data_IF_340095373721
#
_entry.id   IF_340095373721
#
_cell.length_a   1.000
_cell.length_b   1.000
_cell.length_c   1.000
_cell.angle_alpha   90.00
_cell.angle_beta   90.00
_cell.angle_gamma   90.00
#
_symmetry.space_group_name_H-M   'P 1'
#
loop_
_entity.id
_entity.type
_entity.pdbx_description
1 polymer ?
#
# COMPACT_ATOMS: atom_id res chain seq x y z
N UNK A 1 -24.94 18.44 -20.48
CA UNK A 1 -24.56 17.91 -19.16
C UNK A 1 -23.95 16.53 -20.43
N UNK A 2 -23.05 15.75 -19.10
CA UNK A 2 -21.42 14.94 -19.87
C UNK A 2 -23.35 13.66 -19.95
N UNK A 3 -22.71 12.96 -20.75
CA UNK A 3 -24.01 11.66 -21.22
C UNK A 3 -24.30 10.75 -20.40
N UNK A 4 -23.05 10.59 -19.31
CA UNK A 4 -23.41 9.35 -17.96
C UNK A 4 -24.56 10.02 -17.29
N UNK A 5 -24.45 11.43 -16.91
CA UNK A 5 -25.67 12.34 -16.14
C UNK A 5 -27.29 12.09 -16.36
N UNK A 6 -26.88 11.46 -18.33
CA UNK A 6 -28.53 11.56 -18.68
C UNK A 6 -29.41 11.01 -18.27
N UNK A 7 -28.76 9.84 -17.81
CA UNK A 7 -29.39 8.22 -18.02
C UNK A 7 -29.13 7.58 -16.10
N UNK A 8 -30.64 7.33 -16.38
CA UNK A 8 -30.32 6.97 -14.52
C UNK A 8 -30.54 5.28 -15.13
N UNK A 9 -29.07 4.83 -14.25
CA UNK A 9 -28.86 3.72 -14.14
C UNK A 9 -29.64 2.53 -13.14
N UNK A 10 -29.57 1.20 -13.96
CA UNK A 10 -30.34 -0.22 -12.93
C UNK A 10 -29.31 -0.24 -11.92
N UNK A 11 -28.10 -0.07 -11.72
CA UNK A 11 -26.81 0.26 -10.96
C UNK A 11 -25.77 0.21 -11.34
N UNK A 12 -24.85 1.25 -10.26
CA UNK A 12 -23.82 1.72 -10.42
C UNK A 12 -22.94 0.16 -9.23
N UNK A 13 -21.83 0.37 -9.62
CA UNK A 13 -20.84 -0.72 -9.10
C UNK A 13 -19.28 0.24 -9.19
N UNK A 14 -18.73 0.63 -7.81
CA UNK A 14 -17.38 0.79 -7.53
C UNK A 14 -16.82 0.02 -6.92
N UNK A 15 -15.60 -0.87 -7.90
CA UNK A 15 -14.63 -1.15 -7.21
C UNK A 15 -13.79 -0.27 -7.32
N UNK A 16 -12.83 -1.09 -5.77
CA UNK A 16 -11.84 -0.13 -5.46
C UNK A 16 -12.60 1.34 -4.54
N UNK A 17 -13.37 1.08 -4.03
CA UNK A 17 -14.07 2.20 -3.67
C UNK A 17 -13.72 3.16 -2.79
N UNK A 18 -12.41 2.75 -2.17
CA UNK A 18 -11.83 3.55 -1.36
C UNK A 18 -11.11 4.44 -2.22
N UNK A 19 -11.34 4.33 -3.36
CA UNK A 19 -10.96 5.83 -3.96
C UNK A 19 -11.69 7.26 -3.89
N UNK A 20 -12.80 7.24 -3.55
CA UNK A 20 -13.78 8.09 -3.58
C UNK A 20 -13.61 8.69 -1.79
N UNK A 21 -12.66 8.35 -0.97
CA UNK A 21 -12.51 8.67 0.56
C UNK A 21 -12.20 9.64 0.77
N UNK A 22 -11.87 11.40 -0.59
CA UNK A 22 -11.55 12.45 -0.57
C UNK A 22 -13.10 13.17 -0.86
N UNK A 23 -13.36 13.12 -0.31
CA UNK A 23 -15.16 14.13 0.05
C UNK A 23 -15.05 15.58 -0.99
N UNK A 24 -13.95 15.68 -1.13
CA UNK A 24 -13.54 17.13 -1.53
C UNK A 24 -13.01 17.43 -3.04
N UNK A 25 -12.65 15.61 -4.12
CA UNK A 25 -12.57 15.66 -4.93
C UNK A 25 -13.56 15.42 -6.37
N UNK A 26 -13.27 16.09 -7.52
CA UNK A 26 -14.15 16.02 -8.25
C UNK A 26 -14.63 14.72 -8.36
N UNK A 27 -13.76 13.48 -8.67
CA UNK A 27 -14.07 12.63 -8.91
C UNK A 27 -15.13 11.91 -8.07
N UNK A 28 -15.26 12.35 -6.88
CA UNK A 28 -16.18 12.04 -5.35
C UNK A 28 -17.74 12.15 -6.10
N UNK A 29 -17.69 13.96 -5.84
CA UNK A 29 -18.56 14.51 -6.44
C UNK A 29 -18.98 13.77 -8.16
N UNK A 30 -18.89 13.70 -9.08
CA UNK A 30 -18.75 13.15 -10.37
C UNK A 30 -19.98 12.23 -9.82
N UNK A 31 -19.43 10.65 -9.39
CA UNK A 31 -19.48 9.50 -8.59
C UNK A 31 -20.88 9.37 -7.96
N UNK A 32 -21.19 10.56 -7.03
CA UNK A 32 -22.00 10.35 -6.23
C UNK A 32 -23.21 10.88 -6.73
N UNK A 33 -23.05 12.00 -7.53
CA UNK A 33 -24.26 12.66 -8.49
C UNK A 33 -24.64 11.54 -9.48
N UNK A 34 -24.68 10.33 -10.04
CA UNK A 34 -24.98 9.47 -11.02
C UNK A 34 -26.44 9.33 -10.20
N UNK A 35 -27.21 9.26 -10.86
CA UNK A 35 -28.86 8.48 -10.59
C UNK A 35 -28.26 6.96 -10.76
N UNK A 36 -28.93 6.62 -10.35
CA UNK A 36 -29.03 5.33 -10.18
C UNK A 36 -29.96 4.47 -8.99
N UNK A 37 -30.59 3.09 -9.24
CA UNK A 37 -31.91 2.62 -8.77
C UNK A 37 -30.85 1.86 -7.48
N UNK A 38 -29.61 1.08 -7.70
CA UNK A 38 -29.01 -0.02 -6.75
C UNK A 38 -27.57 1.08 -7.28
N UNK A 39 -27.09 0.44 -5.59
CA UNK A 39 -25.35 0.97 -5.34
C UNK A 39 -24.74 -0.20 -4.95
N UNK A 40 -23.49 -0.48 -5.47
CA UNK A 40 -22.93 -1.21 -4.77
C UNK A 40 -20.84 -0.66 -4.28
N UNK A 41 -20.51 -0.61 -3.75
CA UNK A 41 -19.21 -0.47 -3.03
C UNK A 41 -18.57 -1.47 -3.08
N UNK A 42 -17.25 -2.02 -3.68
CA UNK A 42 -16.83 -3.13 -3.50
C UNK A 42 -14.99 -2.73 -3.16
N UNK A 43 -14.47 -3.00 -1.61
CA UNK A 43 -12.90 -2.50 -1.56
C UNK A 43 -12.50 -3.52 -0.62
N UNK A 44 -11.55 -3.88 -0.81
CA UNK A 44 -11.22 -4.89 0.18
C UNK A 44 -10.50 -4.01 1.29
N UNK A 45 -10.20 -3.27 1.52
CA UNK A 45 -10.04 -1.97 3.06
C UNK A 45 -11.27 -0.53 2.60
N UNK A 46 -12.24 -1.12 3.87
CA UNK A 46 -13.09 0.01 3.34
C UNK A 46 -12.96 1.12 4.27
N UNK A 47 -12.44 1.15 5.41
CA UNK A 47 -12.16 1.86 6.30
C UNK A 47 -10.48 2.45 6.16
N UNK A 48 -9.85 3.65 5.80
CA UNK A 48 -8.06 3.36 5.82
C UNK A 48 -7.57 3.74 6.87
N UNK A 49 -8.61 5.21 7.48
CA UNK A 49 -8.32 5.96 8.88
C UNK A 49 -9.18 6.94 9.51
N UNK A 50 -10.16 7.36 8.64
CA UNK A 50 -11.18 8.67 8.88
C UNK A 50 -12.59 8.10 9.12
N UNK A 51 -13.28 8.72 10.23
CA UNK A 51 -14.67 8.74 9.32
C UNK A 51 -15.17 8.99 8.23
N UNK A 52 -14.59 10.22 7.75
CA UNK A 52 -14.82 10.74 6.56
C UNK A 52 -15.10 9.81 5.38
N UNK A 53 -13.92 8.71 5.72
CA UNK A 53 -13.73 7.96 4.64
C UNK A 53 -15.15 6.56 4.71
N UNK A 54 -15.70 6.53 6.12
CA UNK A 54 -17.33 6.29 5.61
C UNK A 54 -18.05 6.86 5.62
N UNK A 55 -18.59 8.57 5.90
CA UNK A 55 -19.19 8.98 5.01
C UNK A 55 -19.34 9.17 3.28
N UNK A 56 -18.31 9.04 3.20
CA UNK A 56 -17.72 8.97 1.21
C UNK A 56 -18.68 7.95 0.95
N UNK A 57 -18.77 6.44 1.31
CA UNK A 57 -19.43 5.37 1.43
C UNK A 57 -20.75 5.55 1.18
N UNK A 58 -21.28 6.50 2.46
CA UNK A 58 -22.73 6.72 2.69
C UNK A 58 -23.24 7.27 1.92
N UNK A 59 -22.50 8.51 1.44
CA UNK A 59 -23.01 9.10 0.77
C UNK A 59 -23.35 8.92 -1.11
N UNK A 60 -22.11 7.91 -1.40
CA UNK A 60 -22.26 7.80 -2.61
C UNK A 60 -23.61 6.45 -2.33
N UNK A 61 -23.72 5.48 -1.47
CA UNK A 61 -24.82 4.37 -1.38
C UNK A 61 -25.75 5.22 -1.04
N UNK A 62 -26.13 6.57 -0.81
CA UNK A 62 -27.32 7.14 -1.07
C UNK A 62 -28.46 7.21 0.75
N UNK A 63 -27.81 6.73 1.57
CA UNK A 63 -28.49 6.13 2.16
C UNK A 63 -29.11 7.07 3.13
N UNK A 64 -30.07 7.14 3.32
CA UNK A 64 -30.93 8.75 4.01
C UNK A 64 -31.51 8.28 5.12
N UNK A 65 -31.16 9.43 6.52
CA UNK A 65 -30.61 10.28 6.59
C UNK A 65 -28.98 10.77 6.32
N UNK A 66 -28.23 9.37 6.83
CA UNK A 66 -26.79 9.34 6.90
C UNK A 66 -26.06 9.79 5.79
N UNK A 67 -26.55 9.93 4.81
CA UNK A 67 -26.04 10.87 3.38
C UNK A 67 -26.07 12.06 3.26
N UNK A 68 -26.70 12.70 4.46
CA UNK A 68 -26.83 14.29 4.53
C UNK A 68 -25.44 14.69 5.55
N UNK A 69 -24.43 15.15 4.95
CA UNK A 69 -23.41 15.81 6.09
C UNK A 69 -23.74 16.56 6.74
N UNK A 70 -24.71 17.30 7.44
CA UNK A 70 -25.18 17.68 8.44
C UNK A 70 -25.72 16.98 9.64
N UNK A 71 -26.69 15.46 9.36
CA UNK A 71 -26.59 14.69 9.91
C UNK A 71 -25.79 13.86 10.69
N UNK A 72 -25.08 13.54 9.79
CA UNK A 72 -23.76 12.79 9.64
C UNK A 72 -22.72 13.39 10.51
N UNK A 73 -22.72 14.81 10.73
CA UNK A 73 -21.65 15.66 11.50
C UNK A 73 -22.37 15.58 12.99
N UNK A 74 -23.32 15.93 12.74
CA UNK A 74 -24.16 16.60 14.18
C UNK A 74 -24.37 14.63 15.67
N UNK A 75 -24.41 13.45 14.52
CA UNK A 75 -24.81 12.27 15.03
C UNK A 75 -23.51 11.37 15.23
N UNK A 76 -21.91 11.70 14.43
CA UNK A 76 -20.98 10.72 14.35
C UNK A 76 -19.78 11.82 14.89
N UNK A 77 -19.55 12.79 13.40
CA UNK A 77 -18.48 13.35 13.74
C UNK A 77 -17.82 14.40 14.42
N UNK A 78 -19.04 15.02 15.44
CA UNK A 78 -18.82 16.02 16.35
C UNK A 78 -18.99 15.27 17.49
N UNK A 79 -19.75 13.98 17.85
CA UNK A 79 -19.70 13.26 19.23
C UNK A 79 -18.42 12.16 19.40
N UNK A 80 -17.95 12.02 18.18
CA UNK A 80 -16.27 10.76 18.36
C UNK A 80 -14.95 12.21 18.31
N UNK A 81 -15.53 13.48 18.56
CA UNK A 81 -13.72 14.61 18.46
C UNK A 81 -13.80 14.89 19.92
N UNK A 82 -15.00 14.61 20.36
CA UNK A 82 -14.76 15.22 22.32
C UNK A 82 -13.61 14.62 22.65
N UNK A 83 -12.99 15.15 23.48
CA UNK A 83 -11.82 15.00 24.52
C UNK A 83 -12.24 13.95 25.11
N UNK A 84 -11.23 13.05 25.66
CA UNK A 84 -11.69 11.71 26.34
C UNK A 84 -11.92 11.88 27.71
N UNK A 85 -10.99 13.24 28.35
CA UNK A 85 -11.26 14.16 29.64
C UNK A 85 -12.58 15.42 29.69
N UNK A 86 -13.44 15.13 28.63
CA UNK A 86 -14.55 15.91 29.33
C UNK A 86 -15.73 15.07 30.01
N UNK A 87 -15.63 15.21 31.34
CA UNK A 87 -16.59 14.82 31.65
C UNK A 87 -18.12 14.57 31.93
N UNK A 88 -18.65 15.67 30.99
CA UNK A 88 -19.53 16.25 31.02
C UNK A 88 -20.46 15.60 29.48
N UNK A 89 -19.23 14.92 28.70
CA UNK A 89 -19.41 14.51 27.40
C UNK A 89 -19.19 12.72 27.15
N UNK A 90 -18.78 12.52 28.19
CA UNK A 90 -18.02 10.98 28.32
C UNK A 90 -18.79 9.58 27.55
N UNK A 91 -19.94 9.79 27.56
CA UNK A 91 -20.97 9.00 26.73
C UNK A 91 -20.87 8.99 25.14
N UNK A 92 -20.80 9.92 25.24
CA UNK A 92 -20.95 10.68 23.72
C UNK A 92 -20.70 9.89 22.53
N UNK A 93 -19.20 9.84 22.79
CA UNK A 93 -18.17 9.17 21.74
C UNK A 93 -18.22 7.52 21.90
N UNK A 94 -19.10 6.90 22.89
CA UNK A 94 -19.52 5.85 23.09
C UNK A 94 -20.40 5.27 21.95
N UNK A 95 -21.71 5.98 22.69
CA UNK A 95 -22.93 6.37 21.57
C UNK A 95 -22.64 6.22 20.12
N UNK A 96 -22.15 7.25 19.89
CA UNK A 96 -21.64 7.75 18.13
C UNK A 96 -20.68 6.37 17.71
N UNK A 97 -19.85 5.72 18.75
CA UNK A 97 -19.49 4.20 18.24
C UNK A 97 -20.41 2.97 18.01
N UNK A 98 -21.19 3.02 18.48
CA UNK A 98 -22.58 1.98 18.74
C UNK A 98 -23.93 2.50 17.50
N UNK A 99 -23.64 3.78 17.27
CA UNK A 99 -24.52 4.16 16.59
C UNK A 99 -24.00 3.74 14.95
N UNK A 100 -22.50 4.19 14.78
CA UNK A 100 -21.99 3.60 13.14
C UNK A 100 -22.21 2.04 13.56
N UNK A 101 -21.55 1.55 14.37
CA UNK A 101 -21.73 -0.13 14.56
C UNK A 101 -22.86 -1.03 13.99
N UNK A 102 -24.08 -0.25 13.82
CA UNK A 102 -25.13 -0.11 14.13
C UNK A 102 -25.51 0.03 12.79
N UNK A 103 -25.36 1.01 12.07
CA UNK A 103 -25.59 1.15 10.78
C UNK A 103 -24.67 0.75 9.67
N UNK A 104 -23.78 0.13 9.79
CA UNK A 104 -22.58 -0.46 9.21
C UNK A 104 -22.93 -1.81 8.74
N UNK A 105 -23.69 -2.62 9.85
CA UNK A 105 -23.66 -3.88 10.15
C UNK A 105 -24.34 -4.68 9.00
N UNK A 106 -26.01 -4.25 8.81
CA UNK A 106 -26.38 -4.55 7.55
C UNK A 106 -26.06 -4.04 6.35
N UNK A 107 -24.93 -3.23 6.34
CA UNK A 107 -24.71 -2.81 4.84
C UNK A 107 -23.64 -3.37 4.85
N UNK A 108 -22.75 -3.65 5.37
CA UNK A 108 -21.42 -4.62 5.40
C UNK A 108 -21.07 -6.08 5.25
N UNK A 109 -20.99 -6.83 3.51
CA UNK A 109 -20.42 -8.02 4.32
C UNK A 109 -19.06 -8.00 3.73
N UNK A 110 -18.58 -8.95 4.78
CA UNK A 110 -17.01 -9.10 4.94
C UNK A 110 -16.60 -10.23 5.77
N UNK A 111 -15.92 -10.65 4.41
CA UNK A 111 -15.62 -12.37 5.12
C UNK A 111 -13.85 -11.89 4.75
N UNK A 112 -13.20 -12.80 5.80
CA UNK A 112 -12.20 -13.04 5.58
C UNK A 112 -11.31 -14.88 5.25
N UNK A 113 -10.04 -14.64 4.68
CA UNK A 113 -9.23 -15.81 3.94
C UNK A 113 -9.64 -17.26 5.06
N UNK A 114 -9.90 -16.64 6.17
CA UNK A 114 -9.63 -17.37 7.33
C UNK A 114 -11.03 -17.82 7.85
N UNK A 115 -11.90 -17.74 7.33
CA UNK A 115 -13.21 -17.72 7.79
C UNK A 115 -13.77 -19.34 6.96
N UNK A 116 -14.82 -20.04 7.55
CA UNK A 116 -15.37 -21.54 7.60
C UNK A 116 -17.01 -20.85 6.69
N UNK A 117 -16.80 -22.09 5.66
CA UNK A 117 -18.36 -22.16 5.70
C UNK A 117 -19.19 -23.40 6.52
N UNK A 118 -20.39 -23.31 6.39
CA UNK A 118 -21.22 -24.04 7.30
C UNK A 118 -20.96 -25.39 7.51
N UNK A 119 -20.04 -26.30 6.57
CA UNK A 119 -19.96 -27.10 6.75
C UNK A 119 -18.23 -27.78 7.37
N UNK A 120 -17.91 -25.96 8.03
CA UNK A 120 -16.67 -26.36 8.76
C UNK A 120 -15.38 -26.01 8.02
N UNK A 121 -15.57 -26.31 6.87
CA UNK A 121 -14.57 -26.22 5.63
C UNK A 121 -13.84 -25.09 5.77
N UNK A 122 -12.75 -24.70 5.39
CA UNK A 122 -12.10 -22.93 4.80
C UNK A 122 -13.03 -22.53 3.87
N UNK A 123 -13.32 -21.33 3.66
CA UNK A 123 -13.69 -20.80 2.75
C UNK A 123 -12.89 -20.88 1.87
N UNK A 124 -11.83 -20.48 1.86
CA UNK A 124 -10.52 -20.25 0.74
C UNK A 124 -9.37 -21.50 1.73
N UNK A 125 -8.79 -22.21 0.68
CA UNK A 125 -7.59 -23.06 0.93
C UNK A 125 -6.54 -22.56 0.65
N UNK A 126 -5.32 -21.66 1.60
CA UNK A 126 -4.40 -21.22 0.97
C UNK A 126 -3.36 -21.81 1.05
N UNK A 127 -1.55 -22.25 0.57
CA UNK A 127 -0.48 -22.60 1.23
C UNK A 127 -0.06 -21.61 2.08
N UNK A 128 0.87 -21.65 2.92
CA UNK A 128 1.43 -21.30 4.12
C UNK A 128 2.00 -20.00 3.30
N UNK A 129 1.78 -18.67 3.96
CA UNK A 129 2.36 -17.75 3.85
C UNK A 129 3.41 -17.16 4.91
N UNK A 130 4.77 -17.05 4.72
CA UNK A 130 5.64 -17.07 5.46
C UNK A 130 6.25 -15.31 5.29
N UNK A 131 5.97 -14.59 5.85
CA UNK A 131 6.93 -12.76 5.79
C UNK A 131 7.96 -12.80 6.47
N UNK A 132 9.58 -12.43 6.18
CA UNK A 132 10.48 -12.38 7.00
C UNK A 132 11.07 -10.52 6.79
N UNK A 133 10.89 -10.60 7.97
CA UNK A 133 12.25 -9.01 7.74
C UNK A 133 13.39 -9.32 8.32
N UNK A 134 14.48 -9.03 6.78
CA UNK A 134 15.72 -9.17 6.62
C UNK A 134 16.15 -7.85 6.58
N UNK A 135 17.48 -7.72 7.88
CA UNK A 135 17.85 -6.29 8.28
C UNK A 135 19.23 -6.24 6.96
N UNK A 136 19.37 -5.31 7.05
CA UNK A 136 20.96 -5.45 5.89
C UNK A 136 21.35 -3.99 6.78
N UNK A 137 22.50 -4.01 6.85
CA UNK A 137 23.77 -3.08 6.23
C UNK A 137 24.03 -2.28 5.46
N UNK A 138 24.14 -1.00 5.55
CA UNK A 138 24.43 -0.30 4.63
C UNK A 138 26.12 -0.30 4.71
N UNK A 139 26.89 -0.44 3.31
CA UNK A 139 28.04 -0.23 2.96
C UNK A 139 28.88 0.94 3.66
N UNK A 140 30.04 1.58 3.54
CA UNK A 140 30.60 2.44 4.24
C UNK A 140 30.15 3.78 3.76
N UNK A 141 30.42 3.83 2.55
CA UNK A 141 30.13 4.55 1.47
C UNK A 141 28.49 5.03 1.74
N UNK A 142 27.68 4.15 1.51
CA UNK A 142 26.00 4.43 1.98
C UNK A 142 25.55 4.79 3.19
N UNK A 143 26.20 4.51 4.35
CA UNK A 143 26.48 4.76 5.35
C UNK A 143 26.87 6.41 5.58
N UNK A 144 28.10 6.99 4.89
CA UNK A 144 28.87 8.03 4.84
C UNK A 144 27.50 9.16 4.55
N UNK A 145 27.24 9.31 2.86
CA UNK A 145 25.82 9.75 2.80
C UNK A 145 24.65 9.85 3.14
N UNK A 146 24.64 8.83 3.92
CA UNK A 146 23.13 8.58 5.01
C UNK A 146 23.17 9.34 6.11
N UNK A 147 24.28 9.36 6.66
CA UNK A 147 24.63 10.11 7.59
C UNK A 147 24.50 11.73 7.26
N UNK A 148 25.45 12.16 6.31
CA UNK A 148 25.36 13.59 5.86
C UNK A 148 23.85 14.23 5.53
N UNK A 149 23.31 12.95 4.83
CA UNK A 149 21.82 14.22 4.78
C UNK A 149 21.06 13.93 5.87
N UNK A 150 21.13 12.74 6.51
CA UNK A 150 20.09 12.96 8.12
C UNK A 150 20.58 14.22 8.91
N UNK A 151 22.31 14.49 8.88
CA UNK A 151 22.38 15.91 9.65
C UNK A 151 22.02 16.87 9.00
N UNK A 152 21.93 17.04 7.63
CA UNK A 152 21.44 18.53 6.64
C UNK A 152 20.02 18.49 7.06
N UNK A 153 19.16 16.86 7.26
CA UNK A 153 17.86 17.11 7.01
C UNK A 153 17.53 17.49 8.60
N UNK A 154 18.31 16.85 9.89
CA UNK A 154 17.63 17.46 11.11
C UNK A 154 18.52 19.07 11.27
N UNK A 155 19.26 19.90 10.39
CA UNK A 155 19.33 20.95 10.32
C UNK A 155 18.43 22.10 10.19
N UNK A 156 17.97 21.29 8.65
CA UNK A 156 17.32 22.10 8.06
C UNK A 156 15.61 22.03 9.09
N UNK A 157 15.17 20.84 9.43
CA UNK A 157 13.92 21.18 10.26
C UNK A 157 14.30 21.70 11.43
N UNK A 158 15.32 21.64 12.28
CA UNK A 158 15.43 22.93 13.46
C UNK A 158 15.47 24.15 12.95
N UNK A 159 15.98 24.74 11.38
CA UNK A 159 15.92 25.81 10.96
C UNK A 159 14.30 26.05 11.02
N UNK A 160 13.62 24.98 10.06
CA UNK A 160 12.25 25.39 9.88
C UNK A 160 11.12 25.49 11.64
N UNK A 161 11.83 24.28 12.21
CA UNK A 161 10.92 24.88 13.75
C UNK A 161 10.87 26.30 14.41
N UNK A 162 12.50 26.27 14.25
CA UNK A 162 12.55 28.15 15.04
C UNK A 162 12.19 28.91 14.54
N UNK A 163 11.96 29.14 12.56
CA UNK A 163 11.03 30.14 11.97
C UNK A 163 9.71 29.87 12.09
N UNK A 164 9.12 28.79 12.79
CA UNK A 164 7.50 28.30 12.67
C UNK A 164 6.80 28.03 11.86
N UNK A 165 7.78 27.83 10.65
CA UNK A 165 7.41 27.16 9.00
C UNK A 165 7.68 26.06 9.28
N UNK A 166 7.83 24.62 9.83
CA UNK A 166 7.68 23.44 9.93
C UNK A 166 6.67 23.16 10.03
N UNK A 167 6.20 22.44 8.42
CA UNK A 167 4.97 21.70 7.99
C UNK A 167 5.49 20.57 7.73
N UNK A 168 3.50 19.28 7.64
CA UNK A 168 4.31 18.12 7.26
C UNK A 168 4.68 17.80 6.30
N UNK A 169 4.42 18.61 5.30
CA UNK A 169 5.30 18.26 3.70
C UNK A 169 6.61 18.57 3.70
N UNK A 170 7.27 19.50 4.59
CA UNK A 170 8.46 19.56 5.14
C UNK A 170 8.93 18.60 5.33
N UNK A 171 8.96 17.89 6.66
CA UNK A 171 9.02 16.65 7.03
C UNK A 171 9.16 15.34 6.04
N UNK A 172 8.02 15.46 5.33
CA UNK A 172 7.83 14.28 4.41
C UNK A 172 8.85 14.27 3.15
N UNK A 173 9.24 15.31 2.89
CA UNK A 173 10.84 15.82 1.44
C UNK A 173 11.68 15.26 2.51
N UNK A 174 12.40 15.65 3.50
CA UNK A 174 13.29 15.42 4.26
C UNK A 174 13.62 13.78 4.38
N UNK A 175 12.20 13.34 4.63
CA UNK A 175 12.03 11.36 5.08
C UNK A 175 12.08 10.79 3.77
N UNK A 176 11.59 11.14 3.16
CA UNK A 176 11.28 10.49 1.35
C UNK A 176 13.35 10.64 1.20
N UNK A 177 14.15 11.80 1.08
CA UNK A 177 14.95 12.05 0.38
C UNK A 177 15.79 10.37 1.76
N UNK A 178 15.85 10.49 2.83
CA UNK A 178 16.79 9.46 3.54
C UNK A 178 15.94 8.25 3.16
N UNK A 179 14.75 8.16 2.75
CA UNK A 179 14.42 6.64 2.28
C UNK A 179 14.87 6.35 1.24
N UNK A 180 15.17 7.28 0.11
CA UNK A 180 15.52 6.75 -0.96
C UNK A 180 17.24 6.80 -0.92
N UNK A 181 17.76 6.74 -0.15
CA UNK A 181 19.20 6.66 0.33
C UNK A 181 19.44 5.29 0.80
N UNK A 182 18.64 5.07 1.62
CA UNK A 182 18.12 3.78 1.97
C UNK A 182 18.28 2.32 1.08
N UNK A 183 17.64 2.86 0.00
CA UNK A 183 17.56 2.16 -1.66
C UNK A 183 18.40 2.03 -2.38
N UNK A 184 19.14 3.25 -2.91
CA UNK A 184 20.10 3.25 -3.48
C UNK A 184 20.53 4.68 -3.76
N UNK A 185 21.47 5.20 -3.84
CA UNK A 185 22.50 6.59 -3.61
C UNK A 185 22.09 7.10 -4.96
N UNK A 186 21.79 6.84 -6.22
CA UNK A 186 21.35 7.30 -7.21
C UNK A 186 19.93 7.40 -7.37
N UNK A 187 19.06 7.25 -6.21
CA UNK A 187 17.97 7.68 -6.33
C UNK A 187 18.27 9.47 -5.83
N UNK A 188 18.84 9.61 -4.56
CA UNK A 188 18.85 10.65 -4.34
C UNK A 188 20.13 11.52 -5.43
N UNK A 189 19.62 12.97 -5.42
CA UNK A 189 20.49 14.24 -6.42
C UNK A 189 21.35 14.36 -5.31
N UNK A 190 22.29 13.95 -5.36
CA UNK A 190 23.92 14.22 -4.64
C UNK A 190 24.67 14.26 -5.84
N UNK A 191 25.00 15.42 -5.98
CA UNK A 191 26.10 15.99 -6.97
C UNK A 191 26.97 14.45 -7.00
N UNK A 192 27.73 13.83 -7.94
CA UNK A 192 28.66 12.98 -8.52
C UNK A 192 28.73 11.70 -8.17
N UNK A 193 27.85 11.23 -6.96
CA UNK A 193 27.72 9.86 -6.40
C UNK A 193 27.54 8.94 -7.88
N UNK A 194 29.19 8.59 -8.19
CA UNK A 194 29.00 7.11 -9.00
C UNK A 194 28.61 6.21 -8.41
N UNK A 195 27.97 6.16 -7.76
CA UNK A 195 27.43 4.94 -6.47
C UNK A 195 27.48 3.22 -7.21
N UNK A 196 28.29 2.52 -7.06
CA UNK A 196 28.59 1.30 -7.74
C UNK A 196 27.69 0.07 -7.48
N UNK A 197 27.82 0.05 -5.64
CA UNK A 197 26.77 -0.79 -4.92
C UNK A 197 25.96 -0.22 -4.37
N UNK A 198 25.13 -1.44 -3.67
CA UNK A 198 23.77 -0.82 -2.73
C UNK A 198 23.51 -2.27 -2.21
N UNK A 199 23.93 -2.30 -0.19
CA UNK A 199 23.24 -3.08 0.08
C UNK A 199 22.36 -4.06 -0.36
N UNK A 200 21.22 -3.28 -0.87
CA UNK A 200 19.65 -4.04 -0.99
C UNK A 200 19.50 -4.53 -2.47
N UNK A 201 20.89 -3.83 -3.18
CA UNK A 201 21.05 -4.48 -4.66
C UNK A 201 21.82 -6.07 -4.08
N UNK A 202 23.07 -5.94 -3.04
CA UNK A 202 23.52 -6.66 -2.66
C UNK A 202 23.21 -8.05 -2.47
N UNK A 203 22.30 -7.64 -1.61
CA UNK A 203 20.81 -9.03 -1.00
C UNK A 203 19.99 -9.42 -1.66
N UNK A 204 19.53 -8.71 -2.50
CA UNK A 204 18.69 -8.89 -3.63
C UNK A 204 19.03 -10.36 -4.64
N UNK A 205 20.45 -9.74 -5.08
CA UNK A 205 21.44 -10.94 -5.56
C UNK A 205 21.85 -11.96 -5.28
N UNK A 206 21.94 -11.63 -3.92
CA UNK A 206 22.21 -12.94 -3.15
C UNK A 206 20.98 -14.17 -2.82
N UNK A 207 20.05 -13.10 -2.85
CA UNK A 207 18.97 -14.08 -2.73
C UNK A 207 18.02 -14.32 -3.58
N UNK A 208 18.52 -13.96 -4.99
CA UNK A 208 17.84 -14.40 -6.35
C UNK A 208 18.56 -15.71 -6.39
N UNK A 209 19.84 -15.75 -6.67
CA UNK A 209 21.00 -16.85 -6.72
C UNK A 209 20.66 -18.20 -6.15
N UNK A 210 20.34 -17.69 -4.91
CA UNK A 210 20.08 -18.85 -3.83
C UNK A 210 18.60 -19.63 -4.38
N UNK A 211 17.37 -18.47 -4.43
CA UNK A 211 16.04 -19.21 -4.96
C UNK A 211 16.50 -19.72 -6.42
N UNK A 212 16.85 -19.24 -7.58
CA UNK A 212 17.71 -19.95 -9.15
C UNK A 212 18.23 -21.37 -8.76
N UNK A 213 18.98 -21.92 -7.35
CA UNK A 213 19.57 -22.89 -7.26
C UNK A 213 18.48 -23.55 -6.72
N UNK A 214 17.86 -23.79 -5.87
CA UNK A 214 16.42 -24.08 -5.15
C UNK A 214 15.59 -24.72 -6.15
N UNK A 215 15.01 -23.44 -7.16
CA UNK A 215 14.29 -23.81 -7.72
C UNK A 215 14.46 -22.99 -9.73
N UNK A 216 15.30 -23.72 -10.36
CA UNK A 216 15.28 -23.40 -11.33
C UNK A 216 14.27 -22.37 -12.14
N UNK A 217 13.09 -22.99 -12.18
CA UNK A 217 11.91 -22.27 -13.00
C UNK A 217 11.42 -21.16 -12.01
N UNK A 218 11.84 -21.17 -10.96
CA UNK A 218 10.98 -20.17 -9.81
C UNK A 218 10.79 -18.59 -10.21
N UNK A 219 9.88 -18.08 -9.92
CA UNK A 219 9.29 -16.77 -9.87
C UNK A 219 9.08 -16.32 -8.65
N UNK A 220 9.59 -14.50 -9.08
CA UNK A 220 9.89 -13.78 -7.87
C UNK A 220 9.26 -12.85 -8.32
N UNK A 221 8.50 -11.91 -7.43
CA UNK A 221 7.97 -10.67 -7.85
C UNK A 221 9.03 -9.65 -6.90
N UNK A 222 9.42 -8.86 -7.23
CA UNK A 222 10.38 -7.63 -6.62
C UNK A 222 9.24 -6.62 -6.19
N UNK A 223 9.21 -5.85 -5.38
CA UNK A 223 8.35 -4.40 -5.70
C UNK A 223 9.20 -3.44 -5.01
N UNK A 224 8.75 -2.23 -5.45
CA UNK A 224 9.46 -1.06 -4.83
C UNK A 224 8.05 -0.17 -5.30
N UNK A 225 8.31 1.01 -4.12
CA UNK A 225 6.82 2.33 -4.49
C UNK A 225 8.25 3.47 -5.43
N UNK A 226 9.56 3.05 -5.56
CA UNK A 226 10.35 4.15 -6.65
C UNK A 226 10.73 3.08 -8.31
N UNK A 227 9.89 3.56 -9.11
CA UNK A 227 9.92 3.25 -10.46
C UNK A 227 11.47 3.34 -10.64
N UNK A 228 12.28 4.39 -10.06
CA UNK A 228 13.66 4.46 -10.26
C UNK A 228 14.59 3.28 -10.07
N UNK A 229 14.33 2.94 -8.53
CA UNK A 229 14.76 1.86 -7.87
C UNK A 229 14.41 0.02 -9.36
N UNK A 230 13.42 0.32 -9.43
CA UNK A 230 13.09 -1.24 -10.11
C UNK A 230 14.15 -0.74 -11.51
N UNK A 231 14.78 0.78 -12.12
CA UNK A 231 15.16 0.39 -13.26
C UNK A 231 16.16 -0.04 -12.70
N UNK A 232 17.26 0.58 -11.32
CA UNK A 232 18.39 0.12 -10.77
C UNK A 232 18.48 -1.59 -10.66
N UNK A 233 17.39 -1.75 -10.61
CA UNK A 233 17.57 -3.40 -10.21
C UNK A 233 17.49 -4.04 -11.41
N UNK A 234 16.74 -3.40 -12.52
CA UNK A 234 16.80 -4.08 -13.81
C UNK A 234 18.04 -3.81 -14.53
N UNK A 235 18.73 -3.04 -14.57
CA UNK A 235 20.09 -3.04 -14.80
C UNK A 235 20.92 -3.87 -13.98
N UNK A 236 20.76 -3.82 -12.83
CA UNK A 236 21.92 -5.11 -11.56
C UNK A 236 21.52 -6.19 -12.01
N UNK A 237 20.38 -7.16 -12.17
CA UNK A 237 19.83 -8.41 -12.40
C UNK A 237 20.17 -8.74 -14.04
N UNK A 238 20.14 -7.74 -15.09
CA UNK A 238 20.82 -7.80 -16.69
C UNK A 238 22.25 -8.37 -16.12
N UNK A 239 23.02 -7.51 -15.45
CA UNK A 239 24.61 -7.62 -15.38
C UNK A 239 24.99 -9.14 -14.76
N UNK A 240 23.67 -9.89 -14.27
CA UNK A 240 24.02 -11.08 -13.34
C UNK A 240 23.31 -11.94 -14.10
N UNK A 241 23.05 -12.10 -15.38
CA UNK A 241 22.38 -12.77 -16.36
C UNK A 241 21.12 -13.71 -15.58
N UNK A 242 19.69 -12.39 -14.66
CA UNK A 242 18.89 -12.39 -14.67
C UNK A 242 17.65 -11.81 -15.54
N UNK A 243 16.60 -12.66 -15.91
CA UNK A 243 15.98 -11.96 -16.61
C UNK A 243 14.95 -11.25 -16.02
N UNK A 244 14.85 -9.64 -15.44
CA UNK A 244 13.98 -8.92 -15.23
C UNK A 244 12.92 -8.10 -15.76
N UNK A 245 11.83 -8.61 -15.92
CA UNK A 245 10.56 -7.70 -16.03
C UNK A 245 10.04 -6.94 -15.63
N UNK A 246 9.21 -5.48 -16.47
CA UNK A 246 8.95 -4.36 -15.53
C UNK A 246 7.49 -4.24 -15.53
N UNK A 247 7.22 -3.96 -14.57
CA UNK A 247 5.41 -3.90 -14.73
C UNK A 247 5.20 -2.32 -14.01
N UNK A 248 5.66 -0.88 -14.79
CA UNK A 248 5.20 0.26 -14.03
C UNK A 248 3.84 0.84 -14.15
N UNK A 249 3.08 1.71 -13.60
CA UNK A 249 2.21 2.19 -13.42
C UNK A 249 1.40 2.65 -14.38
N UNK A 250 2.66 3.58 -15.21
CA UNK A 250 2.37 4.37 -16.17
C UNK A 250 2.22 3.47 -17.43
N UNK A 251 2.41 2.18 -17.29
CA UNK A 251 2.28 1.60 -18.70
C UNK A 251 0.93 1.49 -19.35
N UNK A 252 0.59 1.78 -20.76
CA UNK A 252 -0.47 1.03 -21.36
C UNK A 252 -1.09 -0.14 -20.74
N UNK A 253 -2.50 -0.58 -21.06
CA UNK A 253 -2.92 -2.01 -20.39
C UNK A 253 -2.50 -2.93 -22.01
N UNK A 254 -2.56 -2.78 -23.07
CA UNK A 254 -1.68 -3.56 -23.86
C UNK A 254 -0.23 -3.93 -23.44
N UNK A 255 0.86 -2.64 -23.45
CA UNK A 255 1.86 -3.06 -22.71
C UNK A 255 1.97 -4.37 -21.00
N UNK A 256 1.10 -3.60 -20.52
CA UNK A 256 0.97 -4.42 -19.21
C UNK A 256 0.43 -5.43 -19.53
N UNK A 257 -0.83 -5.88 -20.48
CA UNK A 257 -0.81 -7.69 -20.32
C UNK A 257 0.64 -8.15 -21.06
N UNK A 258 1.41 -7.81 -22.04
CA UNK A 258 2.04 -8.21 -23.11
C UNK A 258 3.27 -8.76 -21.62
N UNK A 259 4.03 -7.97 -20.74
CA UNK A 259 4.56 -8.19 -19.75
C UNK A 259 4.40 -9.52 -19.24
N UNK A 260 2.95 -8.87 -18.63
CA UNK A 260 2.01 -10.49 -17.93
C UNK A 260 2.21 -11.38 -18.46
N UNK A 261 1.67 -11.88 -19.73
CA UNK A 261 2.43 -12.85 -20.81
C UNK A 261 3.58 -13.75 -20.80
N UNK A 262 4.70 -12.72 -20.67
CA UNK A 262 5.96 -12.82 -20.40
C UNK A 262 6.30 -13.38 -19.15
N UNK A 263 5.36 -13.46 -18.09
CA UNK A 263 5.82 -14.22 -17.07
C UNK A 263 5.97 -15.65 -16.83
N UNK A 264 5.08 -15.84 -17.29
CA UNK A 264 5.03 -17.41 -18.11
C UNK A 264 5.84 -18.13 -19.43
N UNK A 265 6.02 -18.43 -19.68
CA UNK A 265 7.08 -19.65 -19.51
C UNK A 265 8.38 -19.43 -19.37
N UNK A 266 9.58 -18.51 -18.68
CA UNK A 266 11.24 -18.62 -18.60
C UNK A 266 11.56 -19.46 -17.86
N UNK A 267 12.93 -20.36 -17.68
CA UNK A 267 14.11 -20.70 -16.60
C UNK A 267 13.95 -19.18 -15.80
N UNK A 268 14.38 -19.27 -14.51
CA UNK A 268 13.86 -18.52 -13.33
C UNK A 268 13.82 -16.74 -14.06
N UNK A 269 12.62 -16.24 -13.66
CA UNK A 269 11.81 -14.68 -14.11
C UNK A 269 12.04 -14.13 -12.79
N UNK A 270 12.03 -12.87 -13.07
CA UNK A 270 11.94 -11.89 -11.81
C UNK A 270 10.82 -10.19 -12.90
N UNK A 271 9.99 -10.47 -12.08
CA UNK A 271 8.86 -9.05 -11.63
C UNK A 271 9.38 -8.56 -11.70
N UNK A 272 9.68 -7.08 -11.47
CA UNK A 272 9.55 -5.24 -10.83
C UNK A 272 8.52 -5.01 -11.34
N UNK A 273 7.81 -4.93 -10.09
CA UNK A 273 6.71 -4.30 -10.06
C UNK A 273 6.65 -2.77 -9.09
N UNK A 274 5.98 -1.96 -9.72
CA UNK A 274 5.45 -0.53 -9.07
C UNK A 274 4.38 -0.96 -8.30
N UNK A 275 3.98 -0.63 -6.94
CA UNK A 275 2.76 -0.16 -6.63
C UNK A 275 1.42 -0.18 -7.05
N UNK A 276 1.86 0.87 -7.83
CA UNK A 276 0.48 1.83 -8.84
C UNK A 276 -0.09 0.98 -9.69
N UNK A 277 0.68 -0.33 -10.37
CA UNK A 277 0.76 -1.14 -11.33
C UNK A 277 0.02 -2.36 -10.84
N UNK A 278 0.20 -2.43 -9.36
CA UNK A 278 -0.32 -4.19 -8.89
C UNK A 278 -1.42 -3.64 -8.45
N UNK A 279 -2.14 -2.36 -8.07
CA UNK A 279 -3.28 -2.29 -7.38
C UNK A 279 -4.51 -2.23 -8.44
N UNK A 280 -3.98 -2.45 -9.93
CA UNK A 280 -5.01 -2.68 -10.95
C UNK A 280 -5.20 -3.74 -11.19
N UNK A 281 -6.29 -4.80 -10.37
CA UNK A 281 -6.27 -6.41 -10.58
C UNK A 281 -5.42 -7.17 -11.38
N UNK A 282 -4.37 -7.59 -11.05
CA UNK A 282 -3.36 -7.94 -11.81
C UNK A 282 -3.45 -9.45 -10.72
N UNK A 283 -3.02 -10.44 -11.40
CA UNK A 283 -2.86 -11.84 -11.11
C UNK A 283 -1.52 -12.27 -11.16
N UNK A 284 -0.77 -12.60 -9.89
CA UNK A 284 0.63 -13.01 -10.31
C UNK A 284 0.70 -14.31 -8.91
N UNK A 285 -0.22 -15.32 -9.67
CA UNK A 285 -0.06 -16.46 -8.37
C UNK A 285 0.88 -17.24 -9.32
N UNK A 286 1.34 -17.26 -10.43
CA UNK A 286 2.72 -17.93 -11.21
C UNK A 286 3.74 -17.61 -9.75
N UNK A 287 3.85 -16.44 -9.19
CA UNK A 287 4.82 -16.35 -8.42
C UNK A 287 4.52 -16.96 -7.50
N UNK A 288 5.86 -17.75 -6.21
CA UNK A 288 5.66 -18.11 -4.74
C UNK A 288 6.50 -17.63 -3.90
N UNK A 289 7.20 -16.35 -4.50
CA UNK A 289 7.65 -15.90 -3.56
C UNK A 289 8.41 -13.83 -4.35
N UNK A 290 8.47 -13.26 -2.82
CA UNK A 290 8.24 -12.06 -3.11
C UNK A 290 9.07 -11.12 -2.32
N UNK A 291 9.71 -10.03 -2.95
CA UNK A 291 10.58 -9.31 -2.17
C UNK A 291 10.37 -7.49 -2.08
N UNK A 292 10.17 -7.14 -0.88
CA UNK A 292 9.65 -5.80 -0.73
C UNK A 292 11.09 -4.79 -0.51
N UNK A 293 11.37 -4.15 -1.81
CA UNK A 293 12.31 -3.71 -1.22
C UNK A 293 12.67 -2.56 -0.33
N UNK A 294 11.48 -2.10 -0.39
CA UNK A 294 10.89 -0.69 0.86
C UNK A 294 9.90 -0.79 1.56
N UNK A 295 10.21 -0.20 2.58
CA UNK A 295 8.69 -0.41 3.39
C UNK A 295 7.86 0.95 3.23
N UNK A 296 6.48 0.51 3.50
CA UNK A 296 5.58 1.49 2.72
C UNK A 296 4.91 2.22 4.33
N UNK A 297 4.54 3.48 4.05
CA UNK A 297 3.31 3.95 5.18
C UNK A 297 2.44 3.13 5.64
N UNK A 298 1.46 2.52 4.88
CA UNK A 298 0.13 2.02 5.00
C UNK A 298 0.75 0.38 4.38
N UNK A 299 0.85 -0.47 5.79
CA UNK A 299 0.49 -1.78 5.54
C UNK A 299 -0.53 -2.59 4.53
N UNK A 300 -1.47 -1.92 4.71
CA UNK A 300 -2.49 -2.48 3.95
C UNK A 300 -1.89 -2.35 2.39
N UNK A 301 -1.47 -1.44 1.97
CA UNK A 301 -1.20 -1.34 0.22
C UNK A 301 0.15 -2.56 0.28
N UNK A 302 0.82 -3.06 1.17
CA UNK A 302 1.70 -3.81 1.12
C UNK A 302 1.20 -5.24 1.16
N UNK A 303 0.22 -5.48 2.07
CA UNK A 303 -0.61 -6.45 1.70
C UNK A 303 -1.58 -7.26 0.66
N UNK A 304 -2.09 -6.05 -0.13
CA UNK A 304 -2.75 -6.11 -1.21
C UNK A 304 -2.06 -6.23 -2.20
N UNK A 305 -0.57 -5.69 -2.49
CA UNK A 305 0.29 -6.22 -3.21
C UNK A 305 0.70 -7.72 -3.07
N UNK A 306 0.83 -8.14 -1.88
CA UNK A 306 1.17 -9.77 -1.73
C UNK A 306 0.44 -11.11 -1.89
N UNK A 307 -1.27 -10.12 -1.64
CA UNK A 307 -2.70 -10.64 -1.98
C UNK A 307 -3.08 -11.04 -3.61
N UNK A 308 -1.53 -10.00 -4.14
CA UNK A 308 -2.02 -10.31 -5.86
C UNK A 308 -0.69 -11.52 -5.95
N UNK A 309 -0.42 -12.10 -5.06
CA UNK A 309 0.45 -13.20 -5.15
C UNK A 309 -0.05 -14.60 -4.66
N UNK A 310 -0.66 -14.69 -2.84
CA UNK A 310 -1.00 -15.26 -1.93
C UNK A 310 -3.10 -14.87 -2.43
N UNK A 311 -3.25 -15.51 -3.02
CA UNK A 311 -4.61 -15.71 -3.86
C UNK A 311 -4.84 -16.90 -4.47
N UNK A 312 -6.32 -17.26 -4.46
CA UNK A 312 -7.08 -17.94 -5.41
C UNK A 312 -6.65 -18.43 -6.03
N UNK A 313 -6.42 -19.67 -6.49
CA UNK A 313 -4.96 -20.27 -7.82
C UNK A 313 -3.62 -20.63 -7.15
N UNK A 314 -3.04 -20.03 -6.18
CA UNK A 314 -1.55 -20.30 -5.84
C UNK A 314 -2.18 -21.85 -4.95
N UNK A 315 -0.77 -22.83 -5.59
CA UNK A 315 -0.52 -24.12 -4.99
C UNK A 315 0.68 -24.23 -4.53
N UNK A 316 1.66 -23.09 -4.05
CA UNK A 316 2.78 -23.50 -3.56
C UNK A 316 2.75 -22.08 -2.55
N UNK A 317 3.50 -22.93 -1.55
CA UNK A 317 3.79 -21.63 0.04
C UNK A 317 4.40 -20.77 -0.71
N UNK A 318 3.85 -19.45 -0.22
CA UNK A 318 4.62 -17.74 -0.62
C UNK A 318 5.47 -17.18 0.38
N UNK A 319 6.49 -17.25 -0.13
CA UNK A 319 7.60 -16.79 0.89
C UNK A 319 7.94 -15.10 0.64
N UNK A 320 8.04 -14.37 1.68
CA UNK A 320 8.19 -12.50 1.40
C UNK A 320 8.98 -12.14 2.13
N UNK A 321 10.11 -11.64 1.39
CA UNK A 321 11.00 -11.00 2.29
C UNK A 321 11.02 -9.56 1.91
N UNK A 322 10.65 -8.77 3.29
CA UNK A 322 11.07 -7.65 4.11
C UNK A 322 12.18 -7.12 3.83
N UNK A 323 12.47 -6.05 3.11
CA UNK A 323 14.15 -5.34 3.67
C UNK A 323 14.14 -4.12 4.27
N UNK A 324 14.82 -4.51 4.91
CA UNK A 324 14.77 -2.66 5.94
C UNK A 324 16.42 -2.83 6.52
N UNK A 325 16.78 -1.49 6.19
CA UNK A 325 18.33 -1.33 6.45
C UNK A 325 18.16 -0.62 8.43
N UNK A 326 19.34 -1.32 8.78
CA UNK A 326 19.41 -0.93 10.45
C UNK A 326 20.22 0.38 9.96
N UNK A 327 19.90 1.08 11.89
CA UNK A 327 20.16 2.36 11.72
C UNK A 327 19.23 3.78 11.15
N UNK A 328 18.82 3.26 10.59
CA UNK A 328 17.69 4.21 9.43
C UNK A 328 16.21 4.60 9.39
N UNK A 329 15.84 5.51 8.89
CA UNK A 329 14.19 5.56 8.99
C UNK A 329 13.92 4.50 8.65
N UNK A 330 13.89 3.21 8.02
CA UNK A 330 13.68 2.61 7.69
C UNK A 330 12.72 1.82 8.80
N UNK A 331 13.54 1.63 10.22
CA UNK A 331 13.04 0.85 11.25
C UNK A 331 11.98 1.76 11.78
N UNK A 332 11.99 2.89 11.77
CA UNK A 332 11.33 4.17 12.26
C UNK A 332 9.96 3.74 11.66
N UNK A 333 9.66 3.76 10.30
CA UNK A 333 8.94 3.30 9.88
C UNK A 333 8.10 1.86 10.02
N UNK A 334 8.68 1.22 10.00
CA UNK A 334 8.31 -0.63 10.64
C UNK A 334 7.62 -0.55 11.84
N UNK A 335 8.32 0.33 13.05
CA UNK A 335 7.74 0.51 14.37
C UNK A 335 6.23 1.30 14.46
N UNK A 336 6.27 2.23 13.32
CA UNK A 336 5.02 3.18 13.28
C UNK A 336 3.97 2.62 12.43
N UNK A 337 4.18 1.71 11.22
CA UNK A 337 3.22 0.32 10.97
C UNK A 337 3.00 -0.43 12.21
N UNK A 338 3.70 -1.16 12.83
CA UNK A 338 3.44 -1.66 13.79
C UNK A 338 2.49 -1.20 14.78
N UNK A 339 2.49 -0.61 15.45
CA UNK A 339 2.12 0.60 16.31
C UNK A 339 0.74 0.84 15.45
N UNK A 340 0.21 1.30 14.45
CA UNK A 340 -1.12 1.02 13.88
C UNK A 340 -1.66 0.24 13.53
N UNK A 341 -1.06 -1.19 13.09
CA UNK A 341 -1.71 -2.05 13.04
C UNK A 341 -2.18 -2.96 14.73
N UNK A 342 -1.44 -2.80 15.76
CA UNK A 342 -1.80 -3.10 16.67
C UNK A 342 -3.33 -2.21 17.26
N UNK A 343 -3.10 -1.16 16.76
CA UNK A 343 -4.99 -0.07 17.05
C UNK A 343 -5.69 -0.42 16.19
N UNK A 344 -5.33 -1.11 14.80
CA UNK A 344 -6.66 -1.55 14.26
C UNK A 344 -7.28 -2.75 14.27
N UNK A 345 -6.65 -4.03 15.54
CA UNK A 345 -6.92 -4.74 16.19
C UNK A 345 -7.91 -5.26 17.14
N UNK A 346 -7.37 -4.00 17.71
CA UNK A 346 -8.54 -3.57 18.98
C UNK A 346 -9.32 -2.34 18.38
#
# INVERSE_FOLDING_TARGET
MPALYAVTWGRVILDEAHMIRETQTHAYHAICALDAQRRWACTGTPVVNRLDDVYALVRFLQLRPWSSWTFWKTWLTQPMATPVDDPRRAGHRQTALQLLQRLMAPLLIRRYKHDRRADGQPIVVLPEKIVEVRYLEMQADEREVYETLMRQSSRALRHLRLAGHATYPHVFALLMRLRQCCDHLRLVRFRELKARRSAKIDALLALLASARRDAPDGRMVVFSQWTRMLHVCRAALAAHGFHGLLLDGRMSAAARERTLRQFPPRPFCVLLASLRAVGVGVNLTAAASAVLLDPWWNESTEQQAIDRIHRVGQTRPVRVWRFIVRDSVEEKLLAIQKRKAALAVS
#
